data_IF_246308261102
#
_entry.id   IF_246308261102
#
_cell.length_a   1.000
_cell.length_b   1.000
_cell.length_c   1.000
_cell.angle_alpha   90.00
_cell.angle_beta   90.00
_cell.angle_gamma   90.00
#
_symmetry.space_group_name_H-M   'P 1'
#
loop_
_entity.id
_entity.type
_entity.pdbx_description
1 polymer ?
#
# COMPACT_ATOMS: atom_id res chain seq x y z
N UNK A 1 -44.19 15.28 15.27
CA UNK A 1 -43.36 16.03 16.10
C UNK A 1 -43.34 15.14 17.31
N UNK A 2 -42.71 13.89 17.18
CA UNK A 2 -41.50 13.67 17.16
C UNK A 2 -41.33 12.28 16.58
N UNK A 3 -40.79 12.20 15.36
CA UNK A 3 -39.82 10.94 14.50
C UNK A 3 -38.89 10.91 14.46
N UNK A 4 -37.96 10.60 15.27
CA UNK A 4 -36.53 10.28 15.32
C UNK A 4 -36.47 8.92 15.90
N UNK A 5 -36.21 8.09 15.11
CA UNK A 5 -35.01 6.82 14.75
C UNK A 5 -34.28 6.51 13.70
N UNK A 6 -33.36 7.34 13.46
CA UNK A 6 -32.14 7.30 12.73
C UNK A 6 -31.90 6.51 11.07
N UNK A 7 -31.75 7.45 10.56
CA UNK A 7 -31.17 7.09 9.39
C UNK A 7 -30.21 6.15 9.00
N UNK A 8 -30.49 5.02 7.84
CA UNK A 8 -29.11 4.49 7.50
C UNK A 8 -28.63 3.06 7.68
N UNK A 9 -29.34 2.20 7.70
CA UNK A 9 -28.63 1.03 8.09
C UNK A 9 -27.23 1.01 7.25
N UNK A 10 -25.93 1.40 7.92
CA UNK A 10 -25.05 0.53 7.18
C UNK A 10 -24.42 1.30 6.07
N UNK A 11 -23.39 2.56 5.89
CA UNK A 11 -22.55 2.38 5.12
C UNK A 11 -21.54 1.31 5.75
N UNK A 12 -21.48 0.06 4.84
CA UNK A 12 -19.91 -0.34 5.58
C UNK A 12 -19.14 1.12 5.62
N UNK A 13 -18.89 1.51 6.77
CA UNK A 13 -17.37 2.46 6.90
C UNK A 13 -16.35 1.43 7.55
N UNK A 14 -15.99 0.46 6.40
CA UNK A 14 -14.75 -0.48 6.51
C UNK A 14 -13.42 0.27 6.78
N UNK A 15 -13.04 -0.22 8.23
CA UNK A 15 -12.03 0.29 8.84
C UNK A 15 -10.86 -0.13 8.28
N UNK A 16 -11.35 -1.11 7.33
CA UNK A 16 -10.10 -1.19 5.88
C UNK A 16 -9.04 0.28 5.48
N UNK A 17 -10.40 0.93 4.86
CA UNK A 17 -10.23 1.75 4.06
C UNK A 17 -9.51 3.46 5.13
N UNK A 18 -9.26 3.00 6.41
CA UNK A 18 -8.70 4.08 7.32
C UNK A 18 -7.15 3.62 7.95
N UNK A 19 -7.15 2.18 7.30
CA UNK A 19 -5.56 1.47 7.40
C UNK A 19 -5.00 1.45 5.81
N UNK A 20 -5.40 2.24 5.18
CA UNK A 20 -5.28 2.29 3.93
C UNK A 20 -4.45 3.55 3.35
N UNK A 21 -3.18 3.70 3.21
CA UNK A 21 -2.43 5.09 3.19
C UNK A 21 -3.68 6.11 1.61
N UNK A 22 -3.77 7.18 1.30
CA UNK A 22 -4.38 7.52 0.12
C UNK A 22 -2.81 7.50 -0.62
N UNK A 23 -3.39 7.32 -2.25
CA UNK A 23 -2.62 7.03 -2.98
C UNK A 23 -2.01 8.81 -3.35
N UNK A 24 -1.31 9.45 -2.98
CA UNK A 24 -0.50 10.66 -2.96
C UNK A 24 0.17 10.27 -4.09
N UNK A 25 1.55 12.07 -4.49
CA UNK A 25 2.08 12.11 -5.87
C UNK A 25 3.24 11.19 -5.38
N UNK A 26 3.75 10.82 -6.49
CA UNK A 26 5.40 9.51 -6.35
C UNK A 26 6.07 9.86 -7.36
N UNK A 27 7.20 9.99 -7.26
CA UNK A 27 8.58 10.47 -8.87
C UNK A 27 9.08 8.95 -9.26
N UNK A 28 8.62 7.70 -8.69
CA UNK A 28 8.93 6.68 -9.02
C UNK A 28 7.22 5.82 -9.38
N UNK A 29 6.82 6.29 -10.35
CA UNK A 29 5.40 5.62 -10.94
C UNK A 29 5.56 4.17 -11.72
N UNK A 30 5.03 3.10 -11.14
CA UNK A 30 5.23 1.90 -11.81
C UNK A 30 3.16 1.85 -12.51
N UNK A 31 3.57 1.25 -13.39
CA UNK A 31 2.20 0.61 -13.78
C UNK A 31 1.55 -0.41 -13.53
N UNK A 32 0.17 -0.56 -13.36
CA UNK A 32 0.25 -2.06 -12.01
C UNK A 32 0.15 -3.21 -13.33
N UNK A 33 0.43 -2.70 -14.58
CA UNK A 33 0.95 -3.82 -15.54
C UNK A 33 2.44 -4.24 -15.31
N UNK A 34 3.48 -3.32 -14.37
CA UNK A 34 4.70 -3.40 -14.48
C UNK A 34 5.26 -4.16 -12.96
N UNK A 35 3.91 -4.21 -12.16
CA UNK A 35 4.33 -4.46 -10.45
C UNK A 35 5.14 -5.35 -10.31
N UNK A 36 4.62 -6.51 -11.06
CA UNK A 36 5.49 -8.00 -10.99
C UNK A 36 6.97 -7.64 -11.05
N UNK A 37 7.45 -7.37 -12.25
CA UNK A 37 8.84 -6.87 -12.66
C UNK A 37 9.31 -5.98 -11.40
N UNK A 38 8.71 -4.86 -11.36
CA UNK A 38 9.34 -3.84 -10.48
C UNK A 38 9.40 -4.38 -8.95
N UNK A 39 8.89 -5.55 -8.65
CA UNK A 39 8.71 -5.89 -7.55
C UNK A 39 9.74 -7.13 -7.38
N UNK A 40 10.11 -7.93 -8.69
CA UNK A 40 11.10 -8.57 -8.73
C UNK A 40 12.74 -8.06 -8.36
N UNK A 41 12.54 -7.19 -8.90
CA UNK A 41 13.83 -6.14 -9.07
C UNK A 41 14.03 -5.57 -7.37
N UNK A 42 12.71 -5.28 -6.44
CA UNK A 42 12.71 -4.49 -4.81
C UNK A 42 13.27 -5.92 -4.27
N UNK A 43 12.83 -6.60 -4.44
CA UNK A 43 12.87 -8.33 -3.86
C UNK A 43 13.88 -9.17 -3.80
N UNK A 44 15.18 -8.37 -5.00
CA UNK A 44 15.71 -9.39 -5.33
C UNK A 44 17.02 -10.14 -4.20
N UNK A 45 17.52 -8.84 -3.59
CA UNK A 45 18.70 -9.47 -2.41
C UNK A 45 18.16 -9.93 -1.17
N UNK A 46 16.82 -10.24 -0.88
CA UNK A 46 16.13 -10.89 0.16
C UNK A 46 16.27 -12.01 0.21
N UNK A 47 16.50 -13.01 1.61
CA UNK A 47 16.12 -14.20 1.53
C UNK A 47 14.64 -14.87 1.78
N UNK A 48 14.14 -13.81 2.16
CA UNK A 48 11.76 -13.66 2.24
C UNK A 48 11.81 -13.09 0.94
N UNK A 49 11.82 -14.07 -0.23
CA UNK A 49 11.31 -13.54 -0.88
C UNK A 49 9.70 -13.51 -1.89
N UNK A 50 9.18 -14.76 -0.85
CA UNK A 50 7.54 -15.26 -1.29
C UNK A 50 7.05 -13.80 -0.68
N UNK A 51 7.37 -13.62 0.77
CA UNK A 51 6.70 -12.84 1.67
C UNK A 51 7.00 -10.99 1.19
N UNK A 52 8.46 -10.81 0.31
CA UNK A 52 8.77 -9.64 0.04
C UNK A 52 7.51 -9.34 -1.62
N UNK A 53 7.43 -10.54 -2.33
CA UNK A 53 7.02 -10.20 -3.66
C UNK A 53 5.63 -9.62 -3.22
N UNK A 54 4.22 -11.00 -2.07
CA UNK A 54 3.27 -10.59 -1.72
C UNK A 54 3.35 -9.35 -0.83
N UNK A 55 3.82 -8.91 -0.48
CA UNK A 55 3.62 -7.30 0.17
C UNK A 55 3.97 -5.95 -0.89
N UNK A 56 5.29 -6.48 -1.74
CA UNK A 56 5.84 -5.47 -2.62
C UNK A 56 3.96 -5.17 -3.82
N UNK A 57 3.38 -6.50 -4.16
CA UNK A 57 2.56 -6.53 -5.50
C UNK A 57 1.48 -5.87 -5.02
N UNK A 58 0.77 -6.10 -3.55
CA UNK A 58 -0.41 -5.23 -2.89
C UNK A 58 0.06 -4.09 -2.93
N UNK A 59 1.39 -3.70 -2.31
CA UNK A 59 1.61 -1.98 -2.24
C UNK A 59 1.40 -1.17 -4.02
N UNK A 60 2.19 -2.05 -4.30
CA UNK A 60 2.14 -1.33 -5.82
C UNK A 60 0.78 -1.74 -6.59
N UNK A 61 0.22 -2.43 -6.50
CA UNK A 61 -1.45 -2.50 -7.38
C UNK A 61 -2.42 -1.56 -6.55
N UNK A 62 -2.21 -0.72 -5.17
CA UNK A 62 -2.90 0.39 -4.60
C UNK A 62 -1.97 1.51 -5.00
N UNK A 63 -0.56 1.65 -4.69
CA UNK A 63 0.00 2.98 -5.04
C UNK A 63 0.66 3.59 -6.03
N UNK A 64 0.50 2.46 -6.66
CA UNK A 64 0.85 2.60 -8.16
C UNK A 64 2.90 3.04 -8.21
N UNK A 65 3.60 2.57 -7.45
CA UNK A 65 4.78 2.94 -7.43
C UNK A 65 5.69 1.58 -6.55
N UNK A 66 6.75 1.67 -7.17
CA UNK A 66 7.86 0.94 -6.34
C UNK A 66 8.99 1.73 -6.40
N UNK A 67 9.40 1.79 -5.15
CA UNK A 67 11.09 2.24 -4.82
C UNK A 67 12.63 1.39 -6.17
N UNK A 68 12.42 2.03 -6.29
CA UNK A 68 14.19 1.94 -6.89
C UNK A 68 15.22 1.03 -6.05
N UNK A 69 15.71 -0.07 -6.40
CA UNK A 69 16.70 -0.83 -5.60
C UNK A 69 16.32 -1.64 -5.03
N UNK A 70 17.19 -2.28 -4.02
CA UNK A 70 16.39 -3.17 -2.98
C UNK A 70 16.05 -3.05 -1.83
N UNK A 71 16.38 -2.00 -1.32
CA UNK A 71 16.53 -1.25 -0.21
C UNK A 71 16.46 -0.28 -0.37
N UNK A 72 15.43 0.82 0.96
CA UNK A 72 15.08 1.86 1.27
C UNK A 72 14.54 2.97 -0.05
N UNK A 73 15.13 4.49 -0.23
CA UNK A 73 14.33 5.25 -1.26
C UNK A 73 12.98 5.21 -1.18
N UNK A 74 11.82 5.13 -0.18
CA UNK A 74 11.11 4.99 -0.29
C UNK A 74 10.43 6.38 -0.37
N UNK A 75 10.83 7.70 0.00
CA UNK A 75 10.69 8.82 -0.27
C UNK A 75 10.30 9.39 -1.73
N UNK A 76 10.50 8.40 -2.56
CA UNK A 76 10.10 8.48 -3.88
C UNK A 76 8.54 8.21 -4.13
N UNK A 77 7.64 7.45 -3.17
CA UNK A 77 6.57 7.24 -3.09
C UNK A 77 5.98 7.35 -1.85
N UNK A 78 5.07 8.24 -0.90
CA UNK A 78 4.93 8.24 0.53
C UNK A 78 3.96 7.61 0.29
N UNK A 79 2.59 7.11 -0.46
CA UNK A 79 1.66 5.48 -0.14
C UNK A 79 2.11 4.18 0.42
N UNK A 80 3.87 3.99 -0.33
CA UNK A 80 4.31 2.88 -0.01
C UNK A 80 4.92 2.83 0.94
N UNK A 81 5.43 4.07 1.37
CA UNK A 81 6.46 4.74 3.03
C UNK A 81 5.34 4.45 4.01
N UNK A 82 3.89 5.11 3.90
CA UNK A 82 3.61 5.57 4.46
C UNK A 82 2.34 4.05 5.16
N UNK A 83 2.04 3.27 4.35
CA UNK A 83 1.25 1.88 4.38
C UNK A 83 2.29 1.25 5.81
N UNK A 84 1.23 1.70 7.40
CA UNK A 84 1.62 0.88 8.14
C UNK A 84 0.95 -0.71 8.49
N UNK A 85 1.92 -1.65 9.41
CA UNK A 85 0.40 -2.34 9.86
C UNK A 85 0.03 -2.06 11.05
N UNK A 86 -0.96 -2.69 11.64
CA UNK A 86 -2.01 -2.41 12.88
C UNK A 86 -0.67 -1.84 13.90
N UNK A 87 0.59 -2.67 13.94
CA UNK A 87 1.36 -2.59 15.23
C UNK A 87 2.59 -0.98 14.82
N UNK A 88 2.31 -0.90 13.59
CA UNK A 88 2.73 0.90 13.50
C UNK A 88 3.88 0.61 12.11
N UNK A 89 4.46 -1.12 12.52
CA UNK A 89 5.50 -1.02 11.30
C UNK A 89 5.39 -1.29 9.95
N UNK A 90 6.49 -0.74 9.16
CA UNK A 90 6.17 -0.68 7.38
C UNK A 90 5.80 -2.17 7.33
N UNK A 91 4.71 -1.81 6.29
CA UNK A 91 4.27 -2.96 5.37
C UNK A 91 4.82 -3.76 4.12
N UNK A 92 5.12 -2.32 3.56
CA UNK A 92 5.86 -2.66 2.43
C UNK A 92 7.35 -2.87 2.07
N UNK A 93 7.43 -4.03 1.54
CA UNK A 93 9.31 -4.05 1.78
C UNK A 93 10.39 -2.65 1.26
#
# INVERSE_FOLDING_TARGET
MWLIQVSLARQHFDASFLAKPPVGPTTCPVPTAQCSSACDQRCSATSHKNNCLMFCNMCCNWCQCVPPGTFGQKECCSCYNDWKTEQGTPKCP
#
